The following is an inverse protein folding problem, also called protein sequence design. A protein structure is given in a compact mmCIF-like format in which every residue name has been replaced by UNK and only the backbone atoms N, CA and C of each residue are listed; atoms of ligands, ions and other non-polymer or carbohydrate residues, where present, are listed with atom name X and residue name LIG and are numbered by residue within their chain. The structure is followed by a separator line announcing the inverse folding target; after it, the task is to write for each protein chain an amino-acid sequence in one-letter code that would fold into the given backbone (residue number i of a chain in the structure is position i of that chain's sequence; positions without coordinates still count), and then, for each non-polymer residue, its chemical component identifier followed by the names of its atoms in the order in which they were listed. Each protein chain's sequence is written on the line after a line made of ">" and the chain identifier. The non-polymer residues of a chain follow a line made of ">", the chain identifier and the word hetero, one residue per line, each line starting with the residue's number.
data_IF_274589373373
#
_entry.id   IF_274589373373
#
_cell.length_a   1.000
_cell.length_b   1.000
_cell.length_c   1.000
_cell.angle_alpha   90.00
_cell.angle_beta   90.00
_cell.angle_gamma   90.00
#
_symmetry.space_group_name_H-M   'P 1'
#
loop_
_entity.id
_entity.type
_entity.pdbx_description
1 polymer ?
#
# COMPACT_ATOMS: atom_id res chain seq x y z
N UNK A 1 5.29 -89.18 -28.40
CA UNK A 1 4.53 -88.95 -27.01
C UNK A 1 5.51 -88.22 -26.04
N UNK A 2 5.40 -86.57 -25.97
CA UNK A 2 5.17 -85.99 -24.64
C UNK A 2 5.41 -84.33 -24.88
N UNK A 3 4.60 -83.37 -24.80
CA UNK A 3 4.36 -82.08 -25.06
C UNK A 3 4.78 -81.44 -23.96
N UNK A 4 5.52 -81.03 -24.44
CA UNK A 4 6.53 -79.46 -24.01
C UNK A 4 5.68 -78.11 -24.52
N UNK A 5 4.94 -77.48 -23.42
CA UNK A 5 4.03 -75.97 -24.29
C UNK A 5 5.29 -74.77 -24.04
N UNK A 6 5.65 -73.90 -24.88
CA UNK A 6 6.10 -72.82 -25.10
C UNK A 6 4.84 -71.88 -24.74
N UNK A 7 5.06 -71.16 -23.29
CA UNK A 7 4.25 -70.18 -22.74
C UNK A 7 4.94 -69.00 -23.19
N UNK A 8 4.06 -68.15 -24.10
CA UNK A 8 4.38 -66.83 -24.41
C UNK A 8 3.82 -65.92 -23.68
N UNK A 9 5.17 -65.06 -22.96
CA UNK A 9 4.95 -63.78 -21.98
C UNK A 9 4.70 -63.20 -22.72
N UNK A 10 3.63 -62.12 -22.71
CA UNK A 10 2.82 -61.06 -22.73
C UNK A 10 3.45 -59.99 -21.83
N UNK A 11 4.70 -59.04 -22.25
CA UNK A 11 4.83 -57.88 -21.99
C UNK A 11 4.12 -57.27 -21.93
N UNK A 12 3.09 -56.70 -21.04
CA UNK A 12 2.44 -55.31 -21.14
C UNK A 12 3.84 -54.17 -21.00
N UNK A 13 3.80 -53.53 -21.54
CA UNK A 13 4.75 -52.22 -22.04
C UNK A 13 3.90 -51.23 -21.54
N UNK A 14 3.65 -50.90 -20.36
CA UNK A 14 2.88 -50.06 -19.48
C UNK A 14 3.54 -48.17 -19.83
N UNK A 15 2.62 -48.40 -21.11
CA UNK A 15 3.10 -46.69 -21.12
C UNK A 15 3.10 -45.35 -20.26
N UNK A 16 3.91 -45.75 -18.88
CA UNK A 16 3.77 -44.59 -18.10
C UNK A 16 3.87 -42.80 -19.13
N UNK A 17 2.30 -42.33 -19.48
CA UNK A 17 2.09 -41.21 -20.03
C UNK A 17 2.72 -40.35 -18.99
N UNK A 18 4.11 -39.36 -19.49
CA UNK A 18 4.88 -38.54 -18.49
C UNK A 18 3.19 -37.53 -18.35
N UNK A 19 3.14 -37.53 -16.43
CA UNK A 19 2.20 -36.94 -16.46
C UNK A 19 2.91 -35.14 -16.74
N UNK A 20 1.69 -34.67 -17.51
CA UNK A 20 2.45 -33.30 -17.79
C UNK A 20 2.43 -32.31 -16.34
N UNK A 21 3.86 -32.63 -15.89
CA UNK A 21 4.02 -31.25 -14.72
C UNK A 21 3.03 -30.04 -15.37
N UNK A 22 2.12 -29.70 -14.58
CA UNK A 22 1.76 -28.07 -14.79
C UNK A 22 2.46 -27.57 -14.07
N UNK A 23 2.84 -27.07 -15.06
CA UNK A 23 4.79 -26.38 -14.57
C UNK A 23 4.25 -24.56 -14.12
N UNK A 24 2.84 -24.82 -13.72
CA UNK A 24 2.29 -23.02 -13.19
C UNK A 24 2.82 -23.26 -11.69
N UNK A 25 4.00 -23.38 -10.84
CA UNK A 25 4.26 -23.12 -9.54
C UNK A 25 3.41 -22.48 -9.11
N UNK A 26 2.82 -23.02 -7.73
CA UNK A 26 1.44 -22.58 -6.71
C UNK A 26 2.45 -21.44 -6.10
N UNK A 27 3.79 -21.58 -5.62
CA UNK A 27 4.66 -21.37 -4.92
C UNK A 27 6.10 -19.97 -5.91
N UNK A 28 6.17 -18.78 -6.34
CA UNK A 28 7.12 -18.05 -7.04
C UNK A 28 7.50 -17.22 -6.27
N UNK A 29 8.87 -17.14 -6.09
CA UNK A 29 9.90 -17.15 -4.91
C UNK A 29 10.89 -15.95 -5.94
N UNK A 30 11.04 -14.86 -5.57
CA UNK A 30 12.08 -13.93 -6.51
C UNK A 30 12.52 -13.41 -5.73
N UNK A 31 14.16 -13.74 -6.24
CA UNK A 31 15.10 -12.99 -5.49
C UNK A 31 15.30 -11.32 -6.16
N UNK A 32 15.78 -10.45 -5.11
CA UNK A 32 16.30 -9.35 -5.48
C UNK A 32 17.15 -8.99 -6.67
N UNK A 33 16.88 -8.28 -7.41
CA UNK A 33 18.16 -7.90 -8.99
C UNK A 33 18.33 -6.44 -9.01
N UNK A 34 18.05 -5.82 -7.61
CA UNK A 34 18.54 -4.39 -7.61
C UNK A 34 18.78 -4.28 -5.86
N UNK A 35 19.65 -3.25 -5.52
CA UNK A 35 19.40 -2.96 -4.01
C UNK A 35 18.22 -1.92 -4.19
N UNK A 36 18.02 -1.37 -2.50
CA UNK A 36 16.83 -0.89 -2.01
C UNK A 36 16.68 0.54 -2.65
N UNK A 37 16.69 1.46 -3.93
CA UNK A 37 16.22 2.66 -3.77
C UNK A 37 15.36 3.67 -3.54
N UNK A 38 15.56 4.72 -2.68
CA UNK A 38 14.63 5.46 -2.29
C UNK A 38 14.74 6.73 -3.47
N UNK A 39 13.55 7.31 -3.73
CA UNK A 39 13.46 8.07 -4.64
C UNK A 39 12.46 9.44 -4.00
N UNK A 40 12.74 10.55 -3.70
CA UNK A 40 12.97 11.58 -3.02
C UNK A 40 12.65 12.87 -3.92
N UNK A 41 11.08 12.28 -4.59
CA UNK A 41 10.37 13.16 -5.51
C UNK A 41 9.65 14.13 -5.02
N UNK A 42 9.50 15.54 -5.59
CA UNK A 42 8.61 16.90 -4.89
C UNK A 42 7.15 16.73 -3.90
N UNK A 43 6.59 15.19 -4.43
CA UNK A 43 5.39 15.12 -3.88
C UNK A 43 5.74 13.96 -2.98
N UNK A 44 6.35 12.72 -3.04
CA UNK A 44 6.47 11.24 -2.71
C UNK A 44 7.93 11.07 -1.90
N UNK A 45 8.09 10.11 -1.08
CA UNK A 45 9.41 9.28 -1.30
C UNK A 45 9.11 8.12 -1.68
N UNK A 46 9.54 7.29 -2.25
CA UNK A 46 9.17 5.81 -2.82
C UNK A 46 10.50 5.46 -2.48
N UNK A 47 10.60 4.32 -1.82
CA UNK A 47 11.58 3.19 -1.59
C UNK A 47 11.08 2.19 -2.79
N UNK A 48 11.85 1.85 -3.37
CA UNK A 48 12.03 0.78 -4.96
C UNK A 48 12.87 -0.20 -4.96
N UNK A 49 12.50 -1.20 -5.50
CA UNK A 49 13.40 -2.73 -5.86
C UNK A 49 12.76 -3.29 -6.85
N UNK A 50 13.30 -3.73 -7.68
CA UNK A 50 13.35 -5.17 -8.38
C UNK A 50 13.70 -6.30 -8.19
N UNK A 51 13.02 -7.01 -8.65
CA UNK A 51 12.85 -8.97 -8.54
C UNK A 51 12.95 -9.53 -9.69
N UNK A 52 13.36 -10.51 -9.28
CA UNK A 52 13.51 -11.66 -10.92
C UNK A 52 14.32 -11.29 -11.66
N UNK A 53 14.37 -12.06 -12.51
CA UNK A 53 15.55 -12.08 -13.72
C UNK A 53 14.66 -11.10 -15.32
N UNK A 54 15.74 -10.61 -16.05
CA UNK A 54 15.68 -9.81 -16.96
C UNK A 54 13.79 -10.05 -17.54
N UNK A 55 13.84 -11.42 -17.68
CA UNK A 55 12.18 -11.48 -18.40
C UNK A 55 11.18 -12.54 -17.50
N UNK A 56 11.47 -12.21 -16.25
CA UNK A 56 10.17 -12.30 -15.31
C UNK A 56 10.71 -11.18 -14.07
N UNK A 57 10.65 -9.96 -14.57
CA UNK A 57 10.85 -8.39 -14.00
C UNK A 57 9.84 -8.33 -13.02
N UNK A 58 10.07 -8.27 -12.00
CA UNK A 58 9.05 -7.24 -10.85
C UNK A 58 9.31 -6.54 -10.06
N UNK A 59 8.53 -5.13 -9.96
CA UNK A 59 8.25 -4.07 -9.31
C UNK A 59 7.98 -4.44 -7.71
N UNK A 60 8.54 -3.29 -6.92
CA UNK A 60 7.62 -3.60 -5.45
C UNK A 60 8.47 -1.84 -5.01
N UNK A 61 7.21 -1.14 -4.34
CA UNK A 61 7.18 -0.02 -3.98
C UNK A 61 6.72 -0.16 -2.54
N UNK A 62 7.25 1.03 -2.01
CA UNK A 62 7.17 1.51 -0.69
C UNK A 62 6.78 2.75 -0.58
N UNK A 63 5.78 3.69 -0.21
CA UNK A 63 5.44 4.75 -0.52
C UNK A 63 5.18 5.67 0.64
N UNK A 64 5.25 6.87 0.69
CA UNK A 64 5.06 8.10 1.89
C UNK A 64 4.92 9.44 0.99
N UNK A 65 3.80 9.84 1.13
CA UNK A 65 3.18 10.95 0.81
C UNK A 65 3.69 12.34 1.81
N UNK A 66 4.26 11.92 2.89
CA UNK A 66 4.47 13.08 3.99
C UNK A 66 4.64 11.43 5.35
N UNK A 67 4.71 12.35 6.78
CA UNK A 67 4.84 11.40 7.75
C UNK A 67 3.21 10.33 7.88
N UNK A 68 3.26 9.25 8.55
CA UNK A 68 2.51 8.10 8.49
C UNK A 68 3.11 6.83 9.02
N UNK A 69 2.17 6.41 9.76
CA UNK A 69 2.24 5.17 10.43
C UNK A 69 1.75 4.02 9.37
N UNK A 70 0.98 4.61 8.26
CA UNK A 70 0.83 3.51 7.02
C UNK A 70 1.31 4.24 5.77
N UNK A 71 1.40 3.18 4.46
CA UNK A 71 2.30 3.39 3.41
C UNK A 71 1.49 3.15 2.11
N UNK A 72 1.48 3.58 1.27
CA UNK A 72 1.11 2.76 -0.03
C UNK A 72 2.10 1.50 -0.38
N UNK A 73 1.89 0.56 -0.78
CA UNK A 73 2.65 -0.62 -1.30
C UNK A 73 2.20 -0.92 -2.50
N UNK A 74 2.84 -1.05 -3.19
CA UNK A 74 2.56 -1.41 -4.86
C UNK A 74 3.72 -2.62 -5.49
N UNK A 75 2.76 -3.56 -5.84
CA UNK A 75 3.66 -4.40 -6.63
C UNK A 75 2.72 -4.88 -7.89
N UNK A 76 4.59 -4.89 -9.29
CA UNK A 76 3.84 -5.07 -10.68
C UNK A 76 4.58 -6.12 -11.27
N UNK A 77 4.06 -6.85 -11.98
CA UNK A 77 4.83 -7.83 -12.80
C UNK A 77 3.90 -8.94 -12.98
N UNK A 78 3.92 -9.78 -13.86
CA UNK A 78 3.34 -10.80 -14.33
C UNK A 78 2.96 -11.53 -13.62
N UNK A 79 3.68 -12.08 -12.26
CA UNK A 79 3.18 -13.12 -11.70
C UNK A 79 1.51 -12.67 -11.04
N UNK A 80 0.99 -11.17 -10.98
CA UNK A 80 0.11 -11.09 -10.89
C UNK A 80 -1.43 -11.33 -11.78
N UNK A 81 -0.63 -11.33 -13.13
CA UNK A 81 -1.96 -11.71 -13.61
C UNK A 81 -3.57 -12.83 -13.35
N UNK A 82 -2.91 -13.35 -12.60
CA UNK A 82 -4.30 -14.10 -12.18
C UNK A 82 -5.13 -13.26 -11.03
N UNK A 83 -4.54 -12.48 -10.18
CA UNK A 83 -5.13 -11.94 -9.16
C UNK A 83 -6.40 -11.21 -9.30
N UNK A 84 -7.33 -11.67 -10.14
CA UNK A 84 -8.10 -11.43 -10.58
C UNK A 84 -9.58 -11.13 -9.44
N UNK A 85 -9.33 -11.42 -8.11
CA UNK A 85 -10.43 -11.53 -7.24
C UNK A 85 -9.63 -10.31 -5.92
N UNK A 86 -9.63 -8.88 -6.13
CA UNK A 86 -8.89 -8.65 -5.16
C UNK A 86 -9.20 -8.67 -3.51
N UNK A 87 -10.57 -9.05 -2.93
CA UNK A 87 -10.90 -9.73 -1.52
C UNK A 87 -10.72 -10.62 -1.27
N UNK A 88 -9.72 -11.42 -2.42
CA UNK A 88 -9.08 -12.85 -1.77
C UNK A 88 -7.88 -12.73 -1.82
N UNK A 89 -6.86 -11.83 -1.75
CA UNK A 89 -5.76 -11.27 -1.73
C UNK A 89 -5.44 -11.39 -0.17
N UNK A 90 -4.49 -11.79 0.00
CA UNK A 90 -3.71 -11.67 1.63
C UNK A 90 -1.60 -10.94 1.06
N UNK A 91 -1.74 -10.16 2.25
CA UNK A 91 -0.37 -9.54 2.07
C UNK A 91 0.06 -9.78 3.64
N UNK A 92 1.35 -10.54 3.73
CA UNK A 92 2.61 -11.05 4.78
C UNK A 92 4.03 -10.42 4.61
N UNK A 93 4.24 -10.10 5.78
CA UNK A 93 5.54 -8.91 5.94
C UNK A 93 5.85 -10.23 7.42
N UNK A 94 7.05 -10.95 6.53
CA UNK A 94 8.09 -11.84 7.14
C UNK A 94 7.08 -12.49 7.81
N UNK A 95 7.39 -13.00 8.80
CA UNK A 95 6.72 -13.57 10.09
C UNK A 95 5.51 -13.12 11.15
N UNK A 96 4.72 -12.13 10.37
CA UNK A 96 3.71 -11.49 11.26
C UNK A 96 2.58 -12.45 10.56
N UNK A 97 1.61 -11.89 11.39
CA UNK A 97 -0.05 -12.61 10.38
C UNK A 97 0.02 -11.39 9.29
N UNK A 98 -1.08 -12.87 8.30
CA UNK A 98 -1.23 -12.16 6.75
C UNK A 98 -2.48 -11.02 7.08
N UNK A 99 -2.60 -10.05 6.81
CA UNK A 99 -3.13 -9.05 6.27
C UNK A 99 -4.68 -9.36 5.51
N UNK A 100 -5.69 -9.10 5.91
CA UNK A 100 -6.50 -9.42 5.21
C UNK A 100 -7.43 -8.42 4.40
N UNK A 101 -7.71 -7.36 5.32
CA UNK A 101 -8.95 -6.32 5.25
C UNK A 101 -8.23 -5.57 4.11
N UNK A 102 -7.35 -5.25 4.31
CA UNK A 102 -6.69 -4.32 2.78
C UNK A 102 -6.96 -5.04 1.68
N UNK A 103 -7.88 -4.94 0.74
CA UNK A 103 -8.15 -4.50 -0.72
C UNK A 103 -7.59 -3.48 -1.29
N UNK A 104 -6.72 -4.32 -2.46
CA UNK A 104 -5.92 -3.44 -3.25
C UNK A 104 -7.18 -3.21 -4.68
N UNK A 105 -6.64 -2.00 -5.36
CA UNK A 105 -6.78 -1.77 -6.43
C UNK A 105 -6.49 -2.36 -7.30
N UNK A 106 -6.91 -3.07 -8.47
CA UNK A 106 -5.89 -3.53 -9.57
C UNK A 106 -5.44 -2.69 -10.65
N UNK A 107 -4.69 -2.80 -11.44
CA UNK A 107 -3.89 -2.22 -12.23
C UNK A 107 -2.82 -3.05 -13.01
N UNK A 108 -2.72 -1.95 -14.47
CA UNK A 108 -1.71 -2.67 -15.32
C UNK A 108 -0.66 -1.89 -15.56
N UNK A 109 0.47 -1.96 -16.12
CA UNK A 109 1.53 -0.98 -16.66
C UNK A 109 2.42 -1.83 -18.20
N UNK A 110 2.16 -1.03 -19.69
CA UNK A 110 2.86 -1.15 -20.78
C UNK A 110 3.68 -2.62 -20.37
N UNK A 111 5.14 -2.13 -19.52
CA UNK A 111 6.50 -2.86 -19.91
C UNK A 111 6.46 -3.65 -18.66
N UNK A 112 5.51 -3.83 -17.71
CA UNK A 112 5.68 -4.95 -16.19
C UNK A 112 4.63 -5.41 -15.96
N UNK A 113 2.99 -5.59 -17.27
CA UNK A 113 2.58 -6.41 -16.75
C UNK A 113 1.11 -5.74 -15.88
N UNK A 114 1.02 -7.02 -14.88
CA UNK A 114 -0.28 -6.81 -13.84
C UNK A 114 0.27 -6.13 -12.64
N UNK A 115 -0.74 -5.44 -11.70
CA UNK A 115 -0.44 -4.55 -10.54
C UNK A 115 -1.68 -4.48 -9.43
N UNK A 116 -0.97 -4.61 -8.34
CA UNK A 116 -1.66 -4.57 -7.10
C UNK A 116 -1.23 -3.13 -6.62
N UNK A 117 -2.07 -2.63 -5.90
CA UNK A 117 -2.01 -1.25 -5.39
C UNK A 117 -2.82 -0.97 -4.50
N UNK A 118 -2.28 -0.96 -2.93
CA UNK A 118 -2.71 -1.03 -1.82
C UNK A 118 -2.56 0.63 -1.26
N UNK A 119 -3.44 1.57 -0.70
CA UNK A 119 -3.31 3.00 -0.34
C UNK A 119 -2.63 2.90 0.82
N UNK A 120 -3.07 2.22 2.05
CA UNK A 120 -2.74 2.11 3.39
C UNK A 120 -2.47 1.06 3.85
N UNK A 121 -1.64 0.51 3.54
CA UNK A 121 -0.89 -0.56 4.09
C UNK A 121 -0.08 -0.12 5.30
N UNK A 122 0.02 -1.41 6.08
CA UNK A 122 0.64 -1.88 7.80
C UNK A 122 1.55 -3.06 7.69
N UNK A 123 2.28 -3.08 8.47
CA UNK A 123 3.33 -4.26 8.49
C UNK A 123 2.47 -5.71 9.29
N UNK A 124 1.67 -5.48 10.41
CA UNK A 124 1.10 -6.15 11.02
C UNK A 124 0.06 -5.22 11.57
N UNK A 125 -1.24 -6.04 12.47
CA UNK A 125 -2.33 -5.72 13.11
C UNK A 125 -1.86 -5.48 14.67
N UNK A 126 -1.87 -4.65 15.03
CA UNK A 126 -1.48 -4.17 16.48
C UNK A 126 -2.60 -4.79 17.43
N UNK A 127 -2.16 -5.55 18.46
CA UNK A 127 -3.25 -6.42 18.93
C UNK A 127 -3.98 -5.19 19.56
N UNK A 128 -5.65 -5.80 19.81
CA UNK A 128 -6.67 -5.32 19.76
C UNK A 128 -6.33 -4.73 21.60
N UNK A 129 -6.07 -3.67 21.84
CA UNK A 129 -6.04 -3.39 23.05
C UNK A 129 -7.52 -3.06 23.74
N UNK A 130 -7.71 -3.53 24.35
CA UNK A 130 -9.08 -4.03 25.50
C UNK A 130 -9.01 -2.34 25.83
N UNK A 131 -9.60 -1.37 25.13
CA UNK A 131 -9.97 -0.27 25.82
C UNK A 131 -11.26 0.37 25.07
N UNK A 132 -11.66 1.28 25.76
CA UNK A 132 -13.23 1.78 26.18
C UNK A 132 -13.22 2.77 24.38
N UNK A 133 -14.33 1.92 23.39
CA UNK A 133 -14.87 1.57 22.24
C UNK A 133 -15.37 3.27 21.97
N UNK A 134 -14.38 4.80 22.73
CA UNK A 134 -14.44 5.61 21.76
C UNK A 134 -12.99 6.80 22.08
N UNK A 135 -12.19 5.78 23.08
CA UNK A 135 -10.64 6.84 23.09
C UNK A 135 -10.20 6.56 21.31
N UNK A 136 -10.30 7.05 20.91
CA UNK A 136 -9.78 7.77 19.72
C UNK A 136 -8.01 7.95 20.58
N UNK A 137 -7.25 7.24 20.53
CA UNK A 137 -5.66 7.75 20.89
C UNK A 137 -5.00 8.58 19.62
N UNK A 138 -5.03 9.75 20.33
CA UNK A 138 -4.35 10.93 19.90
C UNK A 138 -3.18 10.80 18.37
N UNK A 139 -3.85 11.07 17.55
CA UNK A 139 -2.40 10.36 16.44
C UNK A 139 -1.23 10.87 16.64
N UNK A 140 -0.66 10.15 17.06
CA UNK A 140 1.26 10.30 17.61
C UNK A 140 1.76 11.53 17.06
N UNK A 141 2.67 12.15 17.61
CA UNK A 141 2.98 13.40 17.20
C UNK A 141 4.32 12.71 16.02
N UNK A 142 4.10 13.24 14.80
CA UNK A 142 4.34 12.91 13.34
C UNK A 142 5.03 11.21 13.72
N UNK A 143 3.16 10.87 13.03
CA UNK A 143 3.69 8.89 13.02
C UNK A 143 4.29 8.60 11.79
N UNK A 144 5.56 7.60 11.99
CA UNK A 144 6.65 6.99 11.35
C UNK A 144 6.05 5.47 11.45
N UNK A 145 6.46 4.78 10.18
CA UNK A 145 6.87 3.65 9.80
C UNK A 145 7.56 2.36 11.21
N UNK A 146 7.45 1.64 11.60
CA UNK A 146 8.28 0.78 12.76
C UNK A 146 9.01 0.24 12.10
N UNK A 147 10.55 0.72 12.46
CA UNK A 147 11.77 0.22 12.16
C UNK A 147 12.17 -0.98 12.83
N UNK A 148 11.70 -1.16 14.11
CA UNK A 148 11.85 -2.32 14.68
C UNK A 148 10.99 -3.52 14.09
N UNK A 149 9.59 -3.59 13.50
CA UNK A 149 9.08 -3.98 13.13
C UNK A 149 9.36 -4.77 11.19
N UNK A 150 9.96 -3.04 11.06
CA UNK A 150 10.69 -3.60 9.44
C UNK A 150 12.07 -4.87 9.49
N UNK A 151 12.79 -4.47 10.78
CA UNK A 151 13.92 -5.21 11.02
C UNK A 151 13.54 -6.83 11.15
N UNK A 152 12.56 -6.99 11.63
CA UNK A 152 11.69 -8.38 11.37
C UNK A 152 11.47 -8.80 10.43
N UNK A 153 11.44 -8.18 8.85
CA UNK A 153 10.83 -9.02 7.75
C UNK A 153 11.70 -8.57 6.52
N UNK A 154 12.40 -10.43 6.34
CA UNK A 154 13.45 -10.22 5.02
C UNK A 154 12.59 -11.06 3.95
N UNK A 155 11.43 -11.02 4.13
CA UNK A 155 10.57 -11.49 2.90
C UNK A 155 8.90 -10.63 2.82
N UNK A 156 8.04 -10.47 1.42
CA UNK A 156 6.61 -10.30 1.49
C UNK A 156 6.07 -11.29 0.66
N UNK A 157 5.04 -11.66 0.98
CA UNK A 157 4.30 -13.08 0.37
C UNK A 157 2.75 -12.38 -0.08
N UNK A 158 2.64 -12.62 -0.99
CA UNK A 158 1.35 -12.40 -1.64
C UNK A 158 0.51 -13.44 -1.83
N UNK A 159 -0.90 -13.92 -1.11
CA UNK A 159 -0.98 -15.36 -1.68
C UNK A 159 -2.75 -15.13 -2.13
N UNK A 160 -2.92 -15.78 -3.43
CA UNK A 160 -4.37 -15.70 -3.59
C UNK A 160 -4.62 -17.25 -4.11
N UNK A 161 -5.35 -17.91 -3.43
CA UNK A 161 -5.93 -19.31 -2.66
C UNK A 161 -4.45 -20.35 -2.54
N UNK A 162 -4.18 -21.29 -3.63
CA UNK A 162 -3.21 -21.68 -3.75
C UNK A 162 -1.65 -21.40 -4.02
N UNK A 163 -2.10 -20.05 -4.93
CA UNK A 163 -0.65 -19.43 -5.19
C UNK A 163 -0.72 -18.49 -4.32
N UNK A 164 0.98 -18.00 -4.25
CA UNK A 164 1.80 -16.96 -3.63
C UNK A 164 3.21 -16.35 -4.61
N UNK A 165 3.30 -15.61 -4.12
CA UNK A 165 4.13 -14.39 -5.23
C UNK A 165 5.40 -14.51 -3.52
N UNK A 166 6.51 -14.50 -3.28
CA UNK A 166 7.47 -14.02 -2.23
C UNK A 166 8.32 -13.19 -3.02
N UNK A 167 8.87 -11.99 -2.34
CA UNK A 167 9.87 -11.14 -2.86
C UNK A 167 10.77 -11.52 -1.70
N UNK A 168 11.98 -11.77 -1.40
CA UNK A 168 13.01 -11.97 -0.87
C UNK A 168 13.57 -10.52 -0.71
N UNK A 169 12.91 -9.79 0.38
CA UNK A 169 13.04 -8.56 0.55
C UNK A 169 14.66 -8.23 1.48
N UNK A 170 15.29 -9.01 1.90
CA UNK A 170 16.21 -9.04 3.15
C UNK A 170 15.20 -8.02 4.11
N UNK A 171 16.00 -7.74 5.15
CA UNK A 171 16.42 -6.86 5.61
C UNK A 171 15.53 -5.34 5.51
N UNK A 172 14.36 -4.87 6.39
CA UNK A 172 13.69 -3.85 5.68
C UNK A 172 14.28 -2.21 6.68
N UNK A 173 15.10 -2.82 7.88
CA UNK A 173 15.03 -1.95 8.70
C UNK A 173 15.56 -0.68 8.51
N UNK A 174 16.34 -0.71 7.70
CA UNK A 174 17.42 0.56 7.02
C UNK A 174 16.52 1.12 5.73
N UNK A 175 16.00 0.62 4.98
CA UNK A 175 15.45 0.84 3.97
C UNK A 175 14.65 2.10 4.76
N UNK A 176 13.37 1.47 5.34
CA UNK A 176 12.67 1.94 6.07
C UNK A 176 13.12 3.28 6.74
N UNK A 177 13.80 3.35 7.63
CA UNK A 177 14.41 4.75 7.84
C UNK A 177 14.38 5.01 7.28
N UNK A 178 15.25 5.59 6.40
CA UNK A 178 15.97 6.32 5.43
C UNK A 178 14.29 6.96 4.75
N UNK A 179 12.97 5.93 4.36
CA UNK A 179 12.15 6.08 3.68
C UNK A 179 10.88 7.13 5.00
N UNK A 180 11.34 6.69 6.19
CA UNK A 180 10.91 7.98 7.37
C UNK A 180 11.49 9.06 7.35
N UNK A 181 12.77 9.40 7.40
CA UNK A 181 13.79 10.66 7.37
C UNK A 181 13.47 11.34 6.27
N UNK A 182 13.12 10.54 4.69
CA UNK A 182 12.19 11.32 3.21
C UNK A 182 11.46 11.66 3.70
N UNK A 183 10.37 10.68 4.18
CA UNK A 183 8.62 11.59 4.91
C UNK A 183 8.79 12.66 5.83
N UNK A 184 9.39 12.67 6.58
CA UNK A 184 9.52 14.08 7.52
C UNK A 184 9.93 15.37 6.84
N UNK A 185 10.92 15.22 5.96
CA UNK A 185 11.21 16.46 5.33
C UNK A 185 10.54 17.13 4.57
N UNK A 186 8.67 16.61 4.34
CA UNK A 186 8.34 17.15 4.11
C UNK A 186 7.32 18.08 4.96
N UNK A 187 7.66 18.32 6.26
CA UNK A 187 6.97 18.95 7.22
C UNK A 187 7.59 20.26 7.31
N UNK A 188 8.79 20.52 7.11
CA UNK A 188 9.80 21.70 6.84
C UNK A 188 9.37 21.87 5.16
N UNK A 189 9.21 21.50 4.39
CA UNK A 189 9.04 21.97 2.93
C UNK A 189 7.55 22.45 2.90
N UNK A 190 6.28 22.09 3.67
CA UNK A 190 4.64 22.77 3.91
C UNK A 190 5.21 23.89 4.51
N UNK A 191 6.23 24.41 4.92
CA UNK A 191 6.29 25.63 6.18
C UNK A 191 5.90 25.33 7.09
N UNK A 192 6.09 24.43 7.73
CA UNK A 192 5.75 23.71 9.11
C UNK A 192 7.14 24.08 10.12
N UNK A 193 6.89 23.77 11.18
CA UNK A 193 8.04 23.35 12.23
C UNK A 193 7.90 21.81 12.86
N UNK A 194 9.17 21.27 12.15
CA UNK A 194 9.16 20.01 12.38
C UNK A 194 9.20 19.84 13.98
N UNK A 195 10.37 20.57 14.62
CA UNK A 195 10.75 20.25 15.92
C UNK A 195 9.14 20.54 16.72
N UNK A 196 8.61 21.88 16.43
CA UNK A 196 6.96 21.91 17.15
C UNK A 196 6.38 20.51 16.89
N UNK A 197 6.28 19.98 15.88
CA UNK A 197 5.48 18.69 15.72
C UNK A 197 6.32 17.17 16.17
N UNK A 198 7.19 17.14 16.81
CA UNK A 198 7.32 16.25 17.25
C UNK A 198 7.47 15.77 18.68
N UNK A 199 7.05 17.32 19.17
CA UNK A 199 6.23 17.14 20.71
C UNK A 199 4.60 17.93 20.73
N UNK A 200 4.26 17.61 19.55
CA UNK A 200 3.12 17.92 19.50
C UNK A 200 1.76 17.16 20.40
N UNK A 201 0.93 17.44 21.18
CA UNK A 201 0.14 16.81 21.95
C UNK A 201 -0.96 16.46 21.29
N UNK A 202 -1.72 17.13 20.18
CA UNK A 202 -2.87 16.16 19.61
C UNK A 202 -2.89 16.53 17.97
N UNK A 203 -3.16 16.27 17.18
CA UNK A 203 -3.32 16.45 15.83
C UNK A 203 -4.56 16.93 15.45
N UNK A 204 -4.67 17.71 14.14
CA UNK A 204 -6.09 18.14 13.61
C UNK A 204 -7.02 17.22 14.00
N UNK A 205 -8.58 17.55 14.13
CA UNK A 205 -9.22 16.82 14.34
C UNK A 205 -10.56 17.22 13.19
N UNK A 206 -11.18 16.22 12.38
CA UNK A 206 -11.69 16.48 11.15
C UNK A 206 -13.34 16.52 11.67
N UNK A 207 -13.76 17.42 12.23
CA UNK A 207 -14.49 17.61 12.68
C UNK A 207 -16.53 17.04 11.92
N UNK A 208 -16.56 17.67 10.52
CA UNK A 208 -17.36 17.22 9.78
C UNK A 208 -16.91 16.87 8.15
N UNK A 209 -15.97 15.34 8.37
CA UNK A 209 -15.36 14.79 7.48
C UNK A 209 -16.90 14.00 6.41
N UNK A 210 -18.04 13.58 7.38
CA UNK A 210 -18.81 12.65 6.57
C UNK A 210 -20.04 13.75 5.56
N UNK A 211 -20.06 14.98 6.30
CA UNK A 211 -20.78 15.85 5.23
C UNK A 211 -20.10 16.06 4.31
N UNK A 212 -18.15 16.70 4.12
CA UNK A 212 -17.42 17.14 3.34
C UNK A 212 -17.39 15.51 2.12
N UNK A 213 -17.56 14.25 2.55
CA UNK A 213 -16.40 12.84 1.81
C UNK A 213 -18.22 12.88 1.32
N UNK A 214 -19.41 13.09 1.41
CA UNK A 214 -20.63 13.20 0.89
C UNK A 214 -20.12 14.00 -0.28
N UNK A 215 -19.89 15.18 -0.01
CA UNK A 215 -19.78 16.43 -1.31
C UNK A 215 -19.05 15.54 -2.39
N UNK A 216 -17.81 15.56 -1.80
CA UNK A 216 -16.43 15.06 -2.59
C UNK A 216 -16.86 13.69 -3.17
N UNK A 217 -17.85 12.82 -2.90
CA UNK A 217 -18.26 11.58 -3.89
C UNK A 217 -18.87 12.20 -4.70
N UNK A 218 -19.98 12.92 -4.37
CA UNK A 218 -21.39 13.58 -4.67
C UNK A 218 -20.77 14.35 -6.13
N UNK A 219 -19.75 14.71 -6.27
CA UNK A 219 -19.21 15.80 -7.50
C UNK A 219 -18.25 14.70 -8.02
N UNK A 220 -18.03 13.59 -7.76
CA UNK A 220 -17.32 12.54 -8.40
C UNK A 220 -17.21 12.98 -10.01
N UNK A 221 -16.18 13.20 -10.44
CA UNK A 221 -15.96 13.58 -12.30
C UNK A 221 -16.88 12.51 -13.03
N UNK A 222 -17.88 13.28 -13.75
CA UNK A 222 -18.68 12.24 -14.61
C UNK A 222 -17.92 11.48 -15.81
N UNK A 223 -16.55 11.57 -16.32
CA UNK A 223 -16.32 11.44 -17.72
C UNK A 223 -15.75 10.32 -16.98
N UNK A 224 -14.95 10.18 -15.56
CA UNK A 224 -14.07 9.16 -15.09
C UNK A 224 -14.74 8.49 -14.55
N UNK A 225 -16.22 8.89 -13.91
CA UNK A 225 -16.95 7.37 -13.51
C UNK A 225 -17.43 6.71 -14.97
N UNK A 226 -17.74 7.44 -16.08
CA UNK A 226 -18.24 7.26 -17.38
C UNK A 226 -16.97 5.95 -17.64
N UNK A 227 -15.49 6.17 -17.42
CA UNK A 227 -14.60 5.35 -18.19
C UNK A 227 -14.03 4.30 -17.13
N UNK A 228 -14.96 3.97 -16.03
CA UNK A 228 -14.77 2.95 -15.18
C UNK A 228 -13.61 3.37 -14.28
N UNK A 229 -12.89 4.65 -13.89
CA UNK A 229 -11.35 4.78 -13.88
C UNK A 229 -11.46 4.71 -12.42
N UNK A 230 -10.91 3.37 -11.72
CA UNK A 230 -10.49 3.86 -10.24
C UNK A 230 -9.42 4.76 -9.93
N UNK A 231 -8.42 5.30 -8.87
CA UNK A 231 -8.14 5.79 -8.13
C UNK A 231 -7.65 6.23 -6.69
N UNK A 232 -6.39 5.82 -6.36
CA UNK A 232 -6.07 6.56 -5.36
C UNK A 232 -5.25 7.72 -4.98
N UNK A 233 -6.20 8.71 -4.23
CA UNK A 233 -5.70 10.32 -4.03
C UNK A 233 -5.23 10.68 -3.11
N UNK A 234 -3.70 10.72 -2.47
CA UNK A 234 -3.02 11.73 -1.67
C UNK A 234 -3.66 13.04 -1.62
N UNK A 235 -4.90 13.04 -0.54
CA UNK A 235 -5.05 14.37 -0.11
C UNK A 235 -3.95 14.91 1.37
N UNK A 236 -3.43 16.21 1.42
CA UNK A 236 -3.28 16.79 2.54
C UNK A 236 -3.89 17.96 2.47
N UNK A 237 -3.95 18.81 3.45
CA UNK A 237 -4.49 20.02 3.96
C UNK A 237 -3.55 20.98 5.03
N UNK A 238 -3.52 22.13 4.92
CA UNK A 238 -2.60 22.92 6.04
C UNK A 238 -3.99 23.21 6.83
N UNK A 239 -4.10 23.21 8.39
CA UNK A 239 -4.93 23.51 9.19
C UNK A 239 -3.90 24.59 9.99
N UNK A 240 -4.76 25.87 9.58
CA UNK A 240 -4.55 26.87 10.88
C UNK A 240 -5.06 26.76 12.30
N UNK A 241 -4.57 27.77 13.46
CA UNK A 241 -4.64 27.75 15.00
C UNK A 241 -6.10 27.81 15.17
N UNK A 242 -7.04 28.47 13.72
CA UNK A 242 -8.53 28.29 14.20
C UNK A 242 -9.32 27.31 13.74
N UNK A 243 -8.81 26.12 13.26
CA UNK A 243 -9.46 24.98 12.82
C UNK A 243 -9.68 25.82 11.04
N UNK A 244 -9.59 26.39 10.24
CA UNK A 244 -9.68 26.38 9.12
C UNK A 244 -8.49 26.11 8.06
N UNK A 245 -8.90 25.66 7.15
CA UNK A 245 -7.88 24.64 5.75
C UNK A 245 -7.51 26.70 5.01
N UNK A 246 -6.08 26.35 5.31
CA UNK A 246 -5.29 27.27 4.26
C UNK A 246 -4.54 27.04 3.01
N UNK A 247 -4.28 25.76 2.92
CA UNK A 247 -3.74 24.97 1.74
C UNK A 247 -4.85 23.42 1.85
N UNK A 248 -4.67 23.09 0.35
CA UNK A 248 -5.01 22.14 0.20
C UNK A 248 -4.14 21.24 -1.12
N UNK A 249 -3.68 20.09 -0.85
CA UNK A 249 -2.77 19.47 -2.24
C UNK A 249 -3.22 18.14 -2.47
N UNK A 250 -3.64 17.68 -3.71
CA UNK A 250 -4.14 16.20 -4.38
C UNK A 250 -2.53 15.94 -4.78
N UNK A 251 -2.55 15.11 -4.46
CA UNK A 251 -1.35 13.94 -5.00
C UNK A 251 -2.12 12.73 -5.75
N UNK A 252 -1.59 12.31 -7.07
CA UNK A 252 -1.91 11.40 -7.40
C UNK A 252 -1.30 10.37 -7.21
N UNK A 253 -1.73 8.83 -6.34
CA UNK A 253 -1.14 7.74 -6.53
C UNK A 253 -0.98 7.03 -7.76
N UNK A 254 -2.36 6.73 -8.26
CA UNK A 254 -2.34 6.10 -9.69
C UNK A 254 -2.69 7.06 -10.89
N UNK A 255 -2.24 6.35 -12.01
CA UNK A 255 -2.18 6.66 -12.90
C UNK A 255 -3.72 6.71 -13.70
N UNK A 256 -4.58 7.53 -13.13
CA UNK A 256 -5.86 8.23 -13.87
C UNK A 256 -6.00 9.69 -14.15
N UNK A 257 -5.79 9.41 -15.76
CA UNK A 257 -5.33 10.10 -16.74
C UNK A 257 -6.83 11.63 -16.85
N UNK A 258 -8.15 11.22 -16.38
CA UNK A 258 -9.27 11.58 -16.41
C UNK A 258 -9.80 12.09 -15.28
N UNK A 259 -9.68 12.08 -14.13
CA UNK A 259 -9.79 12.47 -12.71
C UNK A 259 -9.06 13.76 -12.31
N UNK A 260 -9.72 14.75 -12.07
CA UNK A 260 -10.07 16.26 -11.52
C UNK A 260 -10.90 16.19 -10.55
N UNK A 261 -10.07 15.82 -9.35
CA UNK A 261 -10.89 15.28 -7.57
C UNK A 261 -11.22 16.67 -7.33
N UNK A 262 -12.71 16.66 -7.38
CA UNK A 262 -13.29 17.96 -6.27
C UNK A 262 -12.81 18.19 -4.64
N UNK A 263 -12.17 17.18 -4.44
CA UNK A 263 -11.40 17.13 -3.18
C UNK A 263 -10.95 18.40 -2.50
N UNK A 264 -10.11 19.25 -3.05
CA UNK A 264 -9.57 20.09 -2.52
C UNK A 264 -10.92 21.60 -2.21
N UNK A 265 -11.65 21.70 -3.25
CA UNK A 265 -13.18 22.58 -3.75
C UNK A 265 -13.67 22.24 -2.15
N UNK A 266 -13.92 20.89 -1.88
CA UNK A 266 -15.27 20.35 -0.85
C UNK A 266 -14.48 20.81 0.15
N UNK A 267 -12.65 20.26 0.35
CA UNK A 267 -12.04 20.72 1.96
C UNK A 267 -12.14 21.95 2.12
N UNK A 268 -12.76 23.27 1.61
CA UNK A 268 -12.58 24.74 1.94
C UNK A 268 -13.76 24.84 2.66
N UNK A 269 -14.91 23.77 3.18
CA UNK A 269 -15.98 23.94 4.11
C UNK A 269 -15.61 22.96 5.22
N UNK A 270 -14.80 22.58 5.38
CA UNK A 270 -14.10 21.61 6.47
C UNK A 270 -13.85 21.87 7.48
N UNK A 271 -14.47 22.12 8.88
CA UNK A 271 -14.21 21.94 9.92
C UNK A 271 -13.18 21.39 10.49
N UNK A 272 -12.08 21.78 11.36
CA UNK A 272 -10.93 20.96 12.27
C UNK A 272 -11.07 21.81 13.53
N UNK A 273 -10.86 20.91 14.60
CA UNK A 273 -10.57 21.33 15.78
C UNK A 273 -9.01 21.15 15.63
N UNK A 274 -8.27 22.37 15.56
CA UNK A 274 -6.65 22.33 15.38
C UNK A 274 -5.59 21.41 15.90
N UNK A 275 -4.45 21.40 16.14
CA UNK A 275 -3.41 20.91 16.86
C UNK A 275 -3.15 21.18 17.72
N UNK A 276 -2.65 20.86 18.62
CA UNK A 276 -2.26 21.64 20.28
C UNK A 276 -0.63 21.30 20.31
N UNK A 277 -0.08 22.39 20.65
CA UNK A 277 1.52 22.33 21.44
C UNK A 277 1.46 21.52 22.29
N UNK A 278 2.54 21.27 22.75
CA UNK A 278 3.38 20.67 24.35
C UNK A 278 2.67 21.64 25.47
N UNK A 279 1.98 23.19 25.01
CA UNK A 279 1.19 23.78 26.23
C UNK A 279 0.00 23.98 26.16
N UNK A 280 -0.67 22.78 25.24
CA UNK A 280 -1.82 22.56 25.12
C UNK A 280 -2.62 23.98 24.59
N UNK A 281 -1.61 25.11 23.43
CA UNK A 281 -1.62 25.35 22.62
C UNK A 281 -2.24 24.87 20.74
N UNK A 282 -3.36 25.87 20.76
CA UNK A 282 -3.72 26.14 19.17
C UNK A 282 -2.57 25.80 18.14
N UNK A 283 -1.80 25.10 16.87
CA UNK A 283 -0.64 25.42 16.25
C UNK A 283 -1.59 25.29 14.97
N UNK A 284 -0.51 25.47 13.65
CA UNK A 284 -0.32 25.62 12.87
C UNK A 284 0.00 24.01 12.02
N UNK A 285 -0.71 23.07 11.78
CA UNK A 285 -0.51 21.76 11.62
C UNK A 285 -0.71 21.45 10.05
N UNK A 286 -1.04 19.93 9.88
CA UNK A 286 -1.16 19.16 8.70
C UNK A 286 -2.31 18.02 9.06
N UNK A 287 -3.17 17.83 7.76
CA UNK A 287 -4.22 16.78 8.40
C UNK A 287 -3.76 16.29 6.67
N UNK A 288 -3.71 14.81 6.83
CA UNK A 288 -3.31 13.63 5.24
C UNK A 288 -4.36 12.74 5.32
N UNK A 289 -4.82 12.29 4.10
CA UNK A 289 -5.80 11.30 3.74
C UNK A 289 -5.95 10.92 3.15
N UNK A 290 -6.05 9.20 2.09
CA UNK A 290 -6.50 8.74 1.02
C UNK A 290 -7.41 9.04 0.55
N UNK A 291 -7.75 9.50 -0.55
CA UNK A 291 -9.39 9.21 -1.17
C UNK A 291 -9.41 7.84 -1.90
N UNK A 292 -10.01 6.77 -1.95
CA UNK A 292 -10.22 5.94 -2.82
C UNK A 292 -11.83 6.11 -3.69
N UNK A 293 -11.52 6.46 -4.81
CA UNK A 293 -12.52 5.93 -5.81
C UNK A 293 -12.30 4.38 -6.47
N UNK A 294 -13.63 3.75 -5.56
CA UNK A 294 -13.86 2.35 -6.27
C UNK A 294 -15.05 2.68 -6.77
N UNK A 295 -14.97 2.24 -8.28
CA UNK A 295 -15.81 1.66 -8.84
C UNK A 295 -16.75 0.58 -8.60
N UNK A 296 -18.09 0.30 -8.15
CA UNK A 296 -18.64 -1.00 -7.61
C UNK A 296 -18.91 -2.21 -9.29
#
# INVERSE_FOLDING_TARGET
>A
MLSVRLALGAATIGLNSPASADNHKAYVVLEPSTYWNVDFAEDKCRLARAFGDPENRHLLFIEQGGPGSRFGFVVIGDAFERFRRPDRISVQFGEFDPIKEIIPLLGSTEDFGSSLIYSKMKFYDPPEVEGDAGEVKDPEALPRLDVEAANAINFITLRYGERAVVFETGNLGEAIAVLNECSLNFVDEWGLDRAAHESMTRSPIWMNEESVAKKIAANYPSKALRRGESAVIRMRVIVETDGSVSECVLQKATIAKSLDSPACREMQQAKFEPALDKEGRPMRSFYMTNIIYKLG
#
